data_IF_817144993238
#
_entry.id   IF_817144993238
#
_cell.length_a   1.000
_cell.length_b   1.000
_cell.length_c   1.000
_cell.angle_alpha   90.00
_cell.angle_beta   90.00
_cell.angle_gamma   90.00
#
_symmetry.space_group_name_H-M   'P 1'
#
loop_
_entity.id
_entity.type
_entity.pdbx_description
1 polymer ?
#
# COMPACT_ATOMS: atom_id res chain seq x y z
N UNK A 1 9.67 11.75 6.19
CA UNK A 1 9.28 10.34 5.78
C UNK A 1 8.04 9.65 6.11
N UNK A 2 7.64 10.31 7.51
CA UNK A 2 6.40 9.90 8.10
C UNK A 2 4.94 10.80 7.41
N UNK A 3 5.07 11.80 6.77
CA UNK A 3 4.06 12.82 6.44
C UNK A 3 3.85 11.78 5.24
N UNK A 4 4.49 10.85 4.31
CA UNK A 4 4.12 10.51 3.03
C UNK A 4 3.51 9.12 3.16
N UNK A 5 3.65 8.62 4.36
CA UNK A 5 2.94 7.47 4.52
C UNK A 5 1.44 7.80 5.35
N UNK A 6 1.63 9.19 5.69
CA UNK A 6 -0.34 10.06 6.15
C UNK A 6 -0.32 9.93 5.01
N UNK A 7 0.26 10.89 4.22
CA UNK A 7 -0.31 10.66 2.75
C UNK A 7 -0.94 9.87 2.17
N UNK A 8 -0.10 9.22 1.79
CA UNK A 8 -0.64 7.32 1.30
C UNK A 8 -1.83 7.25 1.92
N UNK A 9 -1.77 6.81 3.25
CA UNK A 9 -2.94 6.27 4.09
C UNK A 9 -4.29 7.21 3.77
N UNK A 10 -4.27 8.62 3.80
CA UNK A 10 -5.12 9.32 3.22
C UNK A 10 -5.93 9.40 1.87
N UNK A 11 -5.15 8.76 0.99
CA UNK A 11 -5.38 8.83 -0.23
C UNK A 11 -5.87 7.54 -0.48
N UNK A 12 -5.30 6.53 0.16
CA UNK A 12 -6.10 5.24 -0.07
C UNK A 12 -7.43 5.15 0.10
N UNK A 13 -7.84 5.98 1.36
CA UNK A 13 -8.91 6.05 2.70
C UNK A 13 -9.87 6.34 1.28
N UNK A 14 -9.34 7.81 0.95
CA UNK A 14 -10.50 8.52 -0.15
C UNK A 14 -10.42 7.79 -1.69
N UNK A 15 -9.84 6.46 -1.67
CA UNK A 15 -9.61 5.71 -2.89
C UNK A 15 -10.97 4.60 -2.98
N UNK A 16 -10.65 4.09 -1.52
CA UNK A 16 -11.91 3.19 -0.82
C UNK A 16 -13.14 3.66 -1.03
N UNK A 17 -13.46 5.03 -0.58
CA UNK A 17 -14.77 6.09 -0.70
C UNK A 17 -15.02 6.45 -1.68
N UNK A 18 -14.48 6.14 -2.54
CA UNK A 18 -14.53 6.32 -4.60
C UNK A 18 -15.27 5.27 -4.33
N UNK A 19 -14.59 4.00 -4.43
CA UNK A 19 -15.25 2.88 -4.65
C UNK A 19 -16.38 2.04 -4.79
N UNK A 20 -16.58 3.06 -3.36
CA UNK A 20 -18.49 2.71 -2.96
C UNK A 20 -19.08 3.36 -4.01
N UNK A 21 -18.73 3.97 -5.13
CA UNK A 21 -19.19 4.59 -5.98
C UNK A 21 -19.13 3.84 -7.30
N UNK A 22 -18.56 2.52 -7.54
CA UNK A 22 -18.51 1.44 -8.24
C UNK A 22 -18.97 0.61 -8.31
N UNK A 23 -19.37 -0.34 -9.63
CA UNK A 23 -20.04 -1.42 -9.19
C UNK A 23 -18.98 -3.07 -8.76
N UNK A 24 -18.91 -4.02 -8.38
CA UNK A 24 -18.85 -4.64 -8.07
C UNK A 24 -17.20 -5.35 -9.46
N UNK A 25 -18.46 -5.41 -10.36
CA UNK A 25 -18.46 -6.38 -11.57
C UNK A 25 -17.12 -5.02 -12.36
N UNK A 26 -17.29 -3.67 -12.26
CA UNK A 26 -15.74 -2.49 -12.67
C UNK A 26 -15.29 -2.67 -11.69
N UNK A 27 -14.77 -3.29 -10.16
CA UNK A 27 -14.08 -3.18 -9.42
C UNK A 27 -13.11 -4.40 -9.52
N UNK A 28 -13.58 -5.67 -10.11
CA UNK A 28 -12.81 -6.49 -10.72
C UNK A 28 -12.24 -6.91 -11.70
N UNK A 29 -13.36 -5.83 -13.03
CA UNK A 29 -12.72 -5.98 -14.38
C UNK A 29 -11.03 -5.78 -14.76
N UNK A 30 -10.92 -6.87 -15.48
CA UNK A 30 -9.62 -6.65 -15.70
C UNK A 30 -9.13 -5.74 -16.89
N UNK A 31 -8.48 -4.98 -16.58
CA UNK A 31 -7.85 -3.94 -17.29
C UNK A 31 -6.22 -4.38 -17.51
N UNK A 32 -5.94 -3.07 -18.64
CA UNK A 32 -4.37 -3.00 -19.16
C UNK A 32 -3.36 -2.23 -18.04
N UNK A 33 -2.19 -2.82 -17.65
CA UNK A 33 -1.35 -2.05 -17.06
C UNK A 33 -1.59 -2.57 -15.24
N UNK A 34 -0.39 -2.20 -14.68
CA UNK A 34 -0.88 -2.49 -13.15
C UNK A 34 -0.74 -4.30 -12.61
N UNK A 35 -1.52 -4.06 -11.45
CA UNK A 35 -1.72 -5.65 -10.94
C UNK A 35 -3.22 -6.35 -11.70
N UNK A 36 -3.87 -5.12 -12.31
CA UNK A 36 -4.71 -5.92 -13.36
C UNK A 36 -6.28 -6.06 -13.09
N UNK A 37 -6.62 -4.96 -11.66
CA UNK A 37 -7.99 -4.28 -11.54
C UNK A 37 -7.67 -3.49 -10.49
N UNK A 38 -9.03 -2.89 -10.24
CA UNK A 38 -8.87 -1.73 -9.38
C UNK A 38 -8.80 -2.24 -7.87
N UNK A 39 -9.80 -3.48 -7.75
CA UNK A 39 -9.61 -3.96 -6.22
C UNK A 39 -8.94 -4.60 -5.95
N UNK A 40 -8.28 -5.38 -7.04
CA UNK A 40 -6.94 -5.65 -6.60
C UNK A 40 -5.19 -5.16 -6.73
N UNK A 41 -5.51 -4.16 -6.87
CA UNK A 41 -4.95 -3.37 -6.82
C UNK A 41 -4.31 -2.55 -5.66
N UNK A 42 -5.55 -2.05 -5.23
CA UNK A 42 -5.64 -1.72 -3.53
C UNK A 42 -5.34 -3.03 -2.58
N UNK A 43 -5.70 -3.95 -2.90
CA UNK A 43 -5.24 -5.60 -1.80
C UNK A 43 -3.52 -5.18 -2.78
N UNK A 44 -2.95 -5.43 -3.04
CA UNK A 44 -1.51 -5.34 -3.65
C UNK A 44 -0.79 -4.42 -2.93
N UNK A 45 -1.69 -3.04 -2.55
CA UNK A 45 -0.77 -2.12 -2.23
C UNK A 45 -0.36 -2.67 -0.53
N UNK A 46 -1.96 -2.87 0.24
CA UNK A 46 -2.31 -3.02 1.54
C UNK A 46 -0.89 -4.34 1.57
N UNK A 47 -1.08 -5.37 1.06
CA UNK A 47 -0.25 -6.51 1.26
C UNK A 47 1.36 -6.35 1.16
N UNK A 48 1.65 -5.01 -0.04
CA UNK A 48 3.37 -5.17 -0.44
C UNK A 48 3.93 -4.20 1.00
N UNK A 49 2.67 -2.93 1.68
CA UNK A 49 3.17 -2.37 2.41
C UNK A 49 3.36 -3.27 4.03
N UNK A 50 1.98 -3.92 4.20
CA UNK A 50 1.98 -4.84 5.27
C UNK A 50 3.19 -6.02 5.46
N UNK A 51 3.47 -6.73 4.45
CA UNK A 51 4.53 -7.49 4.24
C UNK A 51 6.15 -7.20 4.15
N UNK A 52 6.25 -6.08 3.75
CA UNK A 52 7.62 -5.40 3.54
C UNK A 52 7.88 -4.64 5.64
N UNK A 53 6.83 -4.35 5.96
CA UNK A 53 6.82 -3.75 7.25
C UNK A 53 6.94 -4.83 8.33
N UNK A 54 6.35 -5.63 8.11
CA UNK A 54 6.29 -6.88 8.87
C UNK A 54 7.71 -7.31 8.78
N UNK A 55 8.43 -7.54 8.24
CA UNK A 55 9.50 -8.05 7.84
C UNK A 55 11.43 -7.31 8.74
N UNK A 56 10.59 -5.84 8.41
CA UNK A 56 11.34 -4.85 9.06
C UNK A 56 11.41 -5.05 10.47
N UNK A 57 10.01 -5.32 11.28
CA UNK A 57 9.72 -5.46 12.63
C UNK A 57 10.32 -7.12 13.06
N UNK A 58 10.95 -7.61 11.82
CA UNK A 58 11.44 -9.13 12.60
C UNK A 58 10.39 -10.32 12.52
N UNK A 59 9.08 -9.79 12.01
CA UNK A 59 8.29 -10.80 12.01
C UNK A 59 8.13 -11.92 11.02
N UNK A 60 8.27 -13.36 11.33
CA UNK A 60 8.24 -14.36 10.62
C UNK A 60 7.41 -13.56 9.20
N UNK A 61 7.91 -14.26 7.99
CA UNK A 61 6.91 -13.68 6.43
C UNK A 61 5.72 -13.93 7.10
N UNK A 62 5.12 -13.11 6.70
CA UNK A 62 3.14 -13.71 6.90
C UNK A 62 2.90 -14.16 5.87
N UNK A 63 1.78 -15.74 5.35
CA UNK A 63 1.43 -15.85 4.92
C UNK A 63 0.71 -15.21 3.93
N UNK A 64 0.69 -14.98 2.83
CA UNK A 64 0.32 -14.40 1.85
C UNK A 64 -1.34 -14.41 1.49
N UNK A 65 -1.85 -13.58 1.88
CA UNK A 65 -3.72 -14.15 2.13
C UNK A 65 -3.92 -14.16 0.38
N UNK A 66 -4.63 -15.09 0.19
CA UNK A 66 -4.86 -14.84 -1.45
C UNK A 66 -6.21 -14.06 -1.46
N UNK A 67 -6.17 -13.47 -2.37
CA UNK A 67 -7.13 -12.32 -2.92
C UNK A 67 -8.48 -12.44 -3.09
N UNK A 68 -9.15 -13.71 -3.29
CA UNK A 68 -9.81 -14.27 -3.10
C UNK A 68 -10.64 -14.00 -1.70
N UNK A 69 -10.14 -14.39 -1.05
CA UNK A 69 -10.44 -14.45 0.69
C UNK A 69 -11.44 -12.90 1.01
N UNK A 70 -10.08 -12.00 -0.08
CA UNK A 70 -10.53 -10.35 0.23
C UNK A 70 -11.35 -9.81 -0.81
N UNK A 71 -11.76 -9.96 -1.94
CA UNK A 71 -12.46 -9.83 -3.16
C UNK A 71 -13.50 -9.12 -3.10
N UNK A 72 -13.64 -8.02 -2.36
CA UNK A 72 -14.68 -7.05 -1.78
C UNK A 72 -13.99 -6.10 -1.47
N UNK A 73 -14.90 -4.97 -1.07
CA UNK A 73 -14.66 -3.71 -0.44
C UNK A 73 -14.77 -3.76 1.18
N UNK A 74 -16.00 -4.48 1.18
CA UNK A 74 -16.11 -4.17 3.22
C UNK A 74 -14.53 -5.40 3.62
N UNK A 75 -14.31 -6.61 3.62
CA UNK A 75 -13.39 -7.79 3.56
C UNK A 75 -12.06 -6.76 3.30
N UNK A 76 -11.29 -6.11 2.16
CA UNK A 76 -10.33 -5.36 2.13
C UNK A 76 -10.50 -4.36 3.05
N UNK A 77 -11.42 -3.41 3.41
CA UNK A 77 -11.28 -2.21 4.28
C UNK A 77 -10.84 -2.72 6.13
N UNK A 78 -11.47 -4.16 6.15
CA UNK A 78 -11.07 -4.87 7.29
C UNK A 78 -9.73 -5.25 7.06
N UNK A 79 -9.15 -5.59 6.02
CA UNK A 79 -8.23 -6.35 5.88
C UNK A 79 -6.92 -5.00 6.33
N UNK A 80 -7.24 -3.48 5.59
CA UNK A 80 -6.14 -2.33 5.65
C UNK A 80 -6.12 -2.49 6.64
N UNK A 81 -7.88 -2.05 7.76
CA UNK A 81 -7.03 -1.95 8.95
C UNK A 81 -7.05 -2.38 9.68
N UNK A 82 -6.64 -4.07 9.99
CA UNK A 82 -6.00 -4.77 10.45
C UNK A 82 -4.39 -4.16 10.32
N UNK A 83 -4.07 -4.22 8.94
CA UNK A 83 -2.48 -4.59 8.60
C UNK A 83 -2.55 -2.83 9.16
N UNK A 84 -3.06 -1.61 9.08
CA UNK A 84 -2.79 -0.43 9.53
C UNK A 84 -2.43 -0.57 10.92
N UNK A 85 -3.01 -0.86 11.93
CA UNK A 85 -3.23 -1.24 13.53
C UNK A 85 -1.53 -1.61 13.55
N UNK A 86 -1.29 -2.82 13.19
CA UNK A 86 0.32 -3.48 13.29
C UNK A 86 1.45 -2.96 12.86
N UNK A 87 1.33 -2.76 12.14
CA UNK A 87 2.21 -1.45 11.26
C UNK A 87 2.88 -0.14 11.89
N UNK A 88 1.86 0.41 12.44
CA UNK A 88 1.43 1.96 12.46
C UNK A 88 2.65 2.46 13.54
N UNK A 89 2.61 1.63 15.10
CA UNK A 89 3.27 1.51 15.55
C UNK A 89 4.90 1.83 15.14
N UNK A 90 5.20 1.15 14.31
CA UNK A 90 6.71 0.71 13.96
C UNK A 90 7.18 1.93 13.19
N UNK A 91 6.24 2.45 12.44
CA UNK A 91 6.21 3.38 11.13
C UNK A 91 6.34 4.76 12.21
N UNK A 92 5.43 5.49 12.99
CA UNK A 92 5.71 6.70 14.20
C UNK A 92 6.84 6.61 15.09
N UNK A 93 7.36 5.08 15.37
CA UNK A 93 8.93 4.64 15.76
C UNK A 93 10.00 4.60 15.45
N UNK A 94 9.80 5.26 13.60
CA UNK A 94 10.98 5.19 12.71
C UNK A 94 11.73 6.30 12.95
N UNK A 95 13.44 6.37 13.36
CA UNK A 95 14.11 7.31 13.77
C UNK A 95 15.43 7.15 12.74
N UNK A 96 16.29 7.75 12.75
CA UNK A 96 17.47 8.22 11.45
C UNK A 96 18.21 7.08 12.02
N UNK A 97 17.95 6.11 12.98
CA UNK A 97 19.50 4.84 13.19
C UNK A 97 18.87 3.58 12.56
N UNK A 98 17.59 3.70 11.85
CA UNK A 98 17.09 2.77 11.43
C UNK A 98 17.26 2.38 9.94
N UNK A 99 17.46 3.77 9.17
CA UNK A 99 17.65 3.72 7.68
C UNK A 99 18.84 2.76 7.49
N UNK A 100 20.24 2.92 8.10
CA UNK A 100 20.91 1.71 7.94
C UNK A 100 20.81 0.51 8.07
N UNK A 101 20.41 -0.13 8.89
CA UNK A 101 19.76 -1.58 9.58
C UNK A 101 19.81 -2.13 8.29
N UNK A 102 20.05 -3.44 8.24
CA UNK A 102 19.98 -4.20 7.10
C UNK A 102 19.03 -5.67 7.59
N UNK A 103 17.69 -5.70 6.36
CA UNK A 103 17.33 -7.04 6.38
C UNK A 103 18.12 -7.82 5.77
N UNK A 104 18.09 -9.41 6.07
CA UNK A 104 18.57 -10.16 5.00
C UNK A 104 17.65 -10.84 4.82
N UNK A 105 17.27 -11.21 3.67
CA UNK A 105 16.80 -12.15 2.81
C UNK A 105 16.73 -13.53 3.35
N UNK A 106 16.35 -14.16 4.40
CA UNK A 106 16.91 -15.64 4.33
C UNK A 106 16.36 -16.82 3.51
N UNK A 107 16.28 -16.55 2.17
CA UNK A 107 15.93 -17.68 1.09
C UNK A 107 17.21 -18.61 1.07
N UNK A 108 17.26 -20.05 1.41
CA UNK A 108 18.57 -20.88 1.30
C UNK A 108 19.23 -21.13 0.31
N UNK A 109 18.20 -20.64 -1.10
CA UNK A 109 18.77 -21.05 -2.52
C UNK A 109 19.26 -20.30 -3.52
N UNK A 110 19.33 -18.63 -2.42
CA UNK A 110 19.64 -17.74 -3.62
C UNK A 110 20.87 -16.85 -2.73
N UNK A 111 21.80 -16.22 -3.23
CA UNK A 111 22.90 -15.42 -2.49
C UNK A 111 21.34 -14.57 -1.36
N UNK A 112 22.20 -14.42 -0.19
CA UNK A 112 21.54 -13.69 0.57
C UNK A 112 21.49 -12.40 -0.11
N UNK A 113 20.13 -12.02 -0.64
CA UNK A 113 19.63 -10.32 -0.65
C UNK A 113 19.66 -9.71 1.31
N UNK A 114 20.30 -8.13 0.65
CA UNK A 114 19.93 -7.61 1.42
C UNK A 114 19.69 -6.13 1.55
N UNK A 115 19.03 -6.02 2.46
CA UNK A 115 18.72 -4.81 1.79
C UNK A 115 18.59 -3.89 3.34
N UNK A 116 18.75 -2.49 2.96
CA UNK A 116 18.95 -1.17 3.99
C UNK A 116 17.23 -1.38 4.49
N UNK A 117 16.93 -0.78 5.30
CA UNK A 117 15.45 -0.32 5.62
C UNK A 117 14.95 0.93 5.29
N UNK A 118 15.97 1.53 5.37
CA UNK A 118 15.68 2.75 4.66
C UNK A 118 15.32 2.59 3.21
N UNK A 119 15.92 1.76 2.55
CA UNK A 119 15.64 1.53 0.67
C UNK A 119 13.99 0.70 0.60
N UNK A 120 14.16 -0.67 1.55
CA UNK A 120 12.66 -0.86 1.66
C UNK A 120 11.40 0.27 1.78
N UNK A 121 11.66 1.18 2.98
CA UNK A 121 10.91 2.04 3.58
C UNK A 121 10.11 3.41 1.91
N UNK A 122 11.28 3.82 1.53
CA UNK A 122 11.52 4.46 0.17
C UNK A 122 10.17 3.43 -1.27
N UNK A 123 11.09 2.31 -1.04
CA UNK A 123 9.91 1.48 -2.27
C UNK A 123 8.65 1.12 -1.44
N UNK A 124 8.63 1.27 -0.43
CA UNK A 124 7.17 1.18 -0.03
C UNK A 124 5.96 2.10 -0.08
N UNK A 125 6.60 3.37 -0.18
CA UNK A 125 6.63 4.67 -0.41
C UNK A 125 6.02 5.09 -1.79
N UNK A 126 6.74 4.92 -2.20
CA UNK A 126 7.13 5.04 -4.10
C UNK A 126 5.88 4.01 -4.91
N UNK A 127 5.85 2.71 -4.14
CA UNK A 127 5.02 1.86 -4.56
C UNK A 127 3.65 1.94 -4.47
N UNK A 128 3.05 2.40 -3.87
CA UNK A 128 2.10 3.13 -3.56
C UNK A 128 1.34 4.03 -4.20
N UNK A 129 1.93 5.13 -4.46
CA UNK A 129 1.93 6.26 -5.11
C UNK A 129 2.34 6.04 -6.45
N UNK A 130 2.73 5.12 -7.17
CA UNK A 130 2.79 4.37 -8.64
C UNK A 130 1.21 4.06 -8.83
N UNK A 131 1.58 2.92 -7.75
CA UNK A 131 -0.12 2.14 -8.35
C UNK A 131 -1.41 3.20 -7.85
N UNK A 132 -1.42 4.09 -7.34
CA UNK A 132 -2.59 5.19 -7.36
C UNK A 132 -2.64 5.89 -8.29
N UNK A 133 -1.52 6.01 -8.80
CA UNK A 133 -1.04 6.71 -10.00
C UNK A 133 -2.34 6.14 -11.71
N UNK A 134 -2.12 4.45 -11.50
CA UNK A 134 -2.56 3.78 -12.28
C UNK A 134 -4.17 3.67 -12.39
N UNK A 135 -4.79 3.57 -10.59
CA UNK A 135 -5.65 3.95 -10.56
C UNK A 135 -6.76 5.37 -11.31
N UNK A 136 -5.96 5.97 -11.68
CA UNK A 136 -6.35 7.67 -11.97
C UNK A 136 -6.52 7.59 -12.81
N UNK A 137 -5.90 6.64 -13.81
CA UNK A 137 -6.08 6.36 -15.02
C UNK A 137 -7.44 5.43 -15.40
N UNK A 138 -7.42 4.29 -15.23
CA UNK A 138 -8.77 3.72 -15.20
C UNK A 138 -9.90 4.32 -14.45
N UNK A 139 -9.82 5.39 -13.66
CA UNK A 139 -11.30 5.80 -13.26
C UNK A 139 -11.66 6.94 -14.32
N UNK A 140 -10.56 7.56 -15.17
CA UNK A 140 -11.33 7.93 -16.10
C UNK A 140 -11.72 7.21 -17.23
N UNK A 141 -11.35 5.85 -17.62
CA UNK A 141 -11.59 5.07 -18.90
C UNK A 141 -13.04 4.60 -18.03
N UNK A 142 -13.67 4.52 -17.10
CA UNK A 142 -15.15 4.32 -16.54
C UNK A 142 -15.72 5.47 -16.22
N UNK A 143 -15.41 6.77 -16.64
CA UNK A 143 -15.94 8.05 -16.91
C UNK A 143 -16.50 8.52 -15.45
N UNK A 144 -15.36 8.04 -14.53
CA UNK A 144 -15.54 8.90 -13.05
C UNK A 144 -14.70 9.85 -12.89
N UNK A 145 -14.22 10.43 -11.54
CA UNK A 145 -13.37 11.49 -11.72
C UNK A 145 -12.42 10.93 -10.50
N UNK A 146 -11.11 10.64 -10.78
CA UNK A 146 -10.19 10.38 -10.14
C UNK A 146 -10.27 11.09 -8.39
N UNK A 147 -9.25 10.54 -7.57
CA UNK A 147 -9.09 11.21 -6.31
C UNK A 147 -8.09 12.26 -6.49
N UNK A 148 -7.73 13.47 -5.99
CA UNK A 148 -6.68 13.72 -5.81
C UNK A 148 -5.34 13.48 -5.24
N UNK A 149 -4.07 13.63 -6.46
CA UNK A 149 -3.05 12.78 -5.76
C UNK A 149 -2.12 14.29 -4.95
N UNK A 150 -2.49 15.53 -4.94
CA UNK A 150 -2.05 16.26 -4.40
C UNK A 150 -1.70 16.57 -2.47
N UNK A 151 -0.31 16.31 -2.38
CA UNK A 151 -0.12 16.46 -0.98
C UNK A 151 -0.44 17.57 -0.89
N UNK A 152 0.00 19.31 -1.21
CA UNK A 152 -0.41 20.18 -0.61
C UNK A 152 -1.83 20.46 -0.49
N UNK A 153 -2.26 20.90 0.71
CA UNK A 153 -3.42 21.34 1.14
C UNK A 153 -4.58 20.18 1.65
N UNK A 154 -3.62 18.56 2.14
CA UNK A 154 -4.06 17.77 2.76
C UNK A 154 -4.03 17.80 3.95
N UNK A 155 -4.15 18.35 4.95
CA UNK A 155 -3.52 19.65 6.13
C UNK A 155 -2.38 18.35 6.74
N UNK A 156 -1.41 17.48 6.35
CA UNK A 156 -0.63 16.65 7.03
C UNK A 156 0.60 18.02 7.36
N UNK A 157 0.60 19.24 7.28
CA UNK A 157 1.84 20.26 7.42
C UNK A 157 0.54 21.48 8.00
N UNK A 158 0.95 21.84 9.46
CA UNK A 158 0.93 23.10 9.76
C UNK A 158 1.19 24.30 8.97
N UNK A 159 0.40 25.02 8.85
CA UNK A 159 -0.10 26.35 8.13
C UNK A 159 0.84 27.20 9.10
#
# INVERSE_FOLDING_TARGET
>A
MLKLFEYNWQVRKDWFDWCDSVTEKELLEKRRGGPGSILYTLFHIIDVEYSWISGLQGKPEPQEPTFEDYANMKKLREYSARCHEEITPFIYAWNSSMETRILEDGNPTNKLESFKYGEIIRHVLTHEIHHIGQLSVWSREIGKQPITANVIRRGLFDC
#
